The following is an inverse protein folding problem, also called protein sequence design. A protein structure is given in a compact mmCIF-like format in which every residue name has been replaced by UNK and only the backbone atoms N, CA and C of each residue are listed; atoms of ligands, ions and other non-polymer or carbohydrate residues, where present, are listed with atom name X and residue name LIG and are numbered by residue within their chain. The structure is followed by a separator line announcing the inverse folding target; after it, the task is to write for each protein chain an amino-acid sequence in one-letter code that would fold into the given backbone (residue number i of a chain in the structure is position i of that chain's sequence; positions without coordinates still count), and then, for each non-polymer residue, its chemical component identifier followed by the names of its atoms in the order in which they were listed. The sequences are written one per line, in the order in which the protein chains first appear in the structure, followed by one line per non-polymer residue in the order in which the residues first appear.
data_IF_947073605736
#
_entry.id   IF_947073605736
#
_cell.length_a   1.000
_cell.length_b   1.000
_cell.length_c   1.000
_cell.angle_alpha   90.00
_cell.angle_beta   90.00
_cell.angle_gamma   90.00
#
_symmetry.space_group_name_H-M   'P 1'
#
loop_
_entity.id
_entity.type
_entity.pdbx_description
1 polymer ?
#
# COMPACT_ATOMS: atom_id res chain seq x y z
N UNK A 1 14.69 -67.61 -43.99
CA UNK A 1 13.10 -66.55 -43.90
C UNK A 1 12.50 -67.23 -43.04
N UNK A 2 11.28 -65.88 -42.65
CA UNK A 2 11.51 -64.47 -42.11
C UNK A 2 11.40 -63.87 -40.81
N UNK A 3 12.04 -62.84 -40.55
CA UNK A 3 11.95 -62.38 -38.93
C UNK A 3 10.51 -61.46 -39.19
N UNK A 4 10.42 -61.06 -37.78
CA UNK A 4 9.58 -60.36 -37.15
C UNK A 4 9.63 -58.95 -37.20
N UNK A 5 8.50 -58.62 -37.88
CA UNK A 5 8.48 -57.21 -38.06
C UNK A 5 7.56 -56.41 -37.37
N UNK A 6 7.19 -56.37 -36.53
CA UNK A 6 6.22 -55.03 -35.39
C UNK A 6 6.75 -53.83 -35.52
N UNK A 7 6.20 -53.06 -36.25
CA UNK A 7 6.94 -51.61 -36.26
C UNK A 7 5.85 -50.66 -35.81
N UNK A 8 6.03 -50.78 -34.60
CA UNK A 8 5.79 -49.00 -34.08
C UNK A 8 4.60 -48.04 -34.50
N UNK A 9 3.49 -47.52 -32.90
CA UNK A 9 3.78 -46.42 -32.90
C UNK A 9 3.06 -45.98 -31.26
N UNK A 10 4.07 -45.95 -30.24
CA UNK A 10 3.30 -45.86 -28.93
C UNK A 10 3.37 -44.02 -28.97
N UNK A 11 2.65 -43.85 -29.27
CA UNK A 11 2.58 -42.16 -29.55
C UNK A 11 2.58 -41.71 -27.37
N UNK A 12 3.43 -41.06 -27.45
CA UNK A 12 3.63 -40.70 -25.85
C UNK A 12 3.13 -39.16 -25.73
N UNK A 13 1.86 -39.20 -25.41
CA UNK A 13 1.36 -37.84 -25.24
C UNK A 13 1.87 -36.80 -23.77
N UNK A 14 3.08 -36.13 -24.51
CA UNK A 14 3.94 -35.71 -23.60
C UNK A 14 2.41 -34.25 -23.16
N UNK A 15 2.24 -34.54 -22.46
CA UNK A 15 1.33 -33.39 -21.76
C UNK A 15 2.45 -32.18 -21.17
N UNK A 16 2.79 -31.23 -22.23
CA UNK A 16 3.43 -30.29 -21.34
C UNK A 16 2.58 -29.44 -20.61
N UNK A 17 2.85 -29.65 -19.41
CA UNK A 17 1.78 -28.93 -18.60
C UNK A 17 2.85 -27.72 -18.63
N UNK A 18 2.12 -26.59 -19.31
CA UNK A 18 2.36 -25.21 -19.55
C UNK A 18 2.06 -24.79 -18.24
N UNK A 19 3.20 -24.25 -17.34
CA UNK A 19 2.98 -23.67 -16.21
C UNK A 19 2.79 -22.37 -16.53
N UNK A 20 1.59 -21.65 -17.08
CA UNK A 20 1.26 -20.36 -16.77
C UNK A 20 2.18 -19.91 -15.85
N UNK A 21 3.14 -18.86 -15.51
CA UNK A 21 3.49 -18.21 -14.28
C UNK A 21 2.58 -17.26 -14.08
N UNK A 22 1.56 -17.56 -13.38
CA UNK A 22 0.53 -16.73 -12.98
C UNK A 22 1.74 -15.53 -12.13
N UNK A 23 1.87 -14.11 -12.72
CA UNK A 23 2.17 -13.19 -12.17
C UNK A 23 1.32 -13.36 -10.49
N UNK A 24 2.11 -13.29 -9.87
CA UNK A 24 1.00 -13.56 -8.50
C UNK A 24 1.15 -11.99 -8.18
N UNK A 25 -0.39 -11.00 -8.58
CA UNK A 25 -0.28 -9.54 -8.38
C UNK A 25 -0.11 -9.59 -6.58
N UNK A 26 0.48 -8.72 -6.46
CA UNK A 26 0.66 -8.19 -4.87
C UNK A 26 -1.07 -7.85 -4.39
N UNK A 27 -1.18 -8.40 -3.42
CA UNK A 27 -2.25 -8.52 -2.72
C UNK A 27 -2.85 -6.70 -1.75
N UNK A 28 -3.77 -6.01 -2.35
CA UNK A 28 -3.40 -5.30 -1.45
C UNK A 28 -3.43 -5.52 0.10
N UNK A 29 -2.83 -4.12 0.84
CA UNK A 29 -2.87 -4.48 2.43
C UNK A 29 -4.23 -4.81 2.77
N UNK A 30 -5.19 -3.64 2.59
CA UNK A 30 -6.66 -3.84 3.00
C UNK A 30 -7.22 -5.14 2.85
N UNK A 31 -6.99 -6.01 1.67
CA UNK A 31 -7.55 -7.20 1.30
C UNK A 31 -7.17 -8.23 2.06
N UNK A 32 -5.93 -8.09 2.28
CA UNK A 32 -4.97 -9.08 3.18
C UNK A 32 -5.60 -9.08 4.78
N UNK A 33 -5.72 -8.10 5.15
CA UNK A 33 -6.23 -7.43 6.68
C UNK A 33 -8.05 -8.75 6.20
N UNK A 34 -8.73 -7.81 5.15
CA UNK A 34 -9.90 -8.15 5.39
C UNK A 34 -10.32 -10.00 5.02
N UNK A 35 -9.04 -10.62 4.38
CA UNK A 35 -9.46 -12.31 4.26
C UNK A 35 -8.56 -12.81 5.46
N UNK A 36 -8.25 -11.92 6.81
CA UNK A 36 -7.42 -12.41 8.25
C UNK A 36 -6.15 -13.39 7.29
N UNK A 37 -5.60 -13.11 6.46
CA UNK A 37 -4.26 -13.62 6.55
C UNK A 37 -3.56 -12.64 6.92
N UNK A 38 -3.50 -11.49 7.13
CA UNK A 38 -2.38 -10.48 7.94
C UNK A 38 -3.21 -9.80 9.14
N UNK A 39 -2.32 -9.69 10.11
CA UNK A 39 -2.88 -8.87 11.75
C UNK A 39 -1.72 -7.79 11.31
N UNK A 40 -2.80 -6.39 10.87
CA UNK A 40 -2.06 -5.09 11.18
C UNK A 40 -2.24 -4.36 12.50
N UNK A 41 -0.98 -3.38 12.59
CA UNK A 41 -1.10 -2.28 13.89
C UNK A 41 -0.69 -1.15 12.97
N UNK A 42 -1.15 0.10 13.21
CA UNK A 42 -0.76 1.42 12.59
C UNK A 42 -0.54 2.19 13.53
N UNK A 43 0.68 3.28 13.70
CA UNK A 43 0.97 3.36 14.51
C UNK A 43 1.41 4.95 13.96
N UNK A 44 0.93 6.40 14.23
CA UNK A 44 1.87 7.34 14.00
C UNK A 44 2.89 7.51 14.61
N UNK A 45 4.17 8.22 14.00
CA UNK A 45 5.44 9.01 14.17
C UNK A 45 5.18 9.98 14.51
N UNK A 46 4.55 10.77 14.26
CA UNK A 46 4.34 12.27 14.45
C UNK A 46 4.60 12.79 13.39
N UNK A 47 4.38 14.08 12.99
CA UNK A 47 4.70 15.44 12.17
C UNK A 47 3.59 15.38 11.20
N UNK A 48 3.87 15.95 10.00
CA UNK A 48 2.87 16.19 8.82
C UNK A 48 3.21 15.67 7.52
N UNK A 49 4.26 15.50 7.36
CA UNK A 49 4.88 14.78 6.09
C UNK A 49 5.82 13.75 6.28
N UNK A 50 5.95 12.83 5.36
CA UNK A 50 7.21 12.04 5.54
C UNK A 50 6.90 10.65 5.75
N UNK A 51 7.50 10.13 6.52
CA UNK A 51 7.36 8.99 7.00
C UNK A 51 7.02 8.64 8.27
N UNK A 52 6.17 9.07 8.04
CA UNK A 52 5.05 9.33 9.42
C UNK A 52 4.27 8.66 10.14
N UNK A 53 4.25 7.40 9.62
CA UNK A 53 3.56 5.74 10.02
C UNK A 53 4.40 5.00 10.26
N UNK A 54 4.18 4.00 11.24
CA UNK A 54 4.84 2.96 11.07
C UNK A 54 3.85 1.89 11.24
N UNK A 55 3.83 0.60 10.45
CA UNK A 55 2.54 -0.36 10.63
C UNK A 55 3.61 -1.77 10.68
N UNK A 56 3.14 -2.51 11.62
CA UNK A 56 3.59 -3.91 12.01
C UNK A 56 2.87 -4.77 11.64
N UNK A 57 2.83 -5.68 10.62
CA UNK A 57 2.74 -6.55 9.91
C UNK A 57 3.20 -8.44 10.37
N UNK A 58 1.86 -8.72 10.68
CA UNK A 58 1.85 -10.25 11.08
C UNK A 58 1.18 -11.18 10.01
N UNK A 59 1.69 -12.10 9.68
CA UNK A 59 1.68 -12.51 8.56
C UNK A 59 0.85 -14.25 8.92
N UNK A 60 -0.53 -14.55 8.95
CA UNK A 60 -0.94 -15.57 9.73
C UNK A 60 -1.28 -16.90 9.11
N UNK A 61 -1.07 -16.08 7.64
CA UNK A 61 -0.87 -17.66 6.56
C UNK A 61 0.21 -18.64 6.45
N UNK A 62 0.41 -20.10 6.33
CA UNK A 62 1.24 -20.83 5.78
C UNK A 62 2.25 -20.22 4.58
N UNK A 63 1.51 -19.13 4.27
CA UNK A 63 2.41 -18.92 2.45
C UNK A 63 2.84 -17.82 2.77
N UNK A 64 4.27 -17.00 2.17
CA UNK A 64 4.45 -16.42 1.67
C UNK A 64 3.36 -15.18 1.24
N UNK A 65 3.12 -13.99 1.46
CA UNK A 65 2.39 -13.00 1.04
C UNK A 65 3.22 -11.68 0.51
N UNK A 66 2.44 -11.85 -1.02
CA UNK A 66 3.30 -10.46 -1.58
C UNK A 66 1.90 -9.49 -1.34
N UNK A 67 2.62 -8.13 -0.93
CA UNK A 67 1.28 -7.20 -0.30
C UNK A 67 1.74 -5.54 -1.30
N UNK A 68 1.04 -4.94 -1.22
CA UNK A 68 1.13 -3.72 -1.76
C UNK A 68 0.38 -2.90 -0.89
N UNK A 69 1.22 -1.63 -0.38
CA UNK A 69 0.10 -0.29 -0.16
C UNK A 69 -0.10 0.66 -1.06
N UNK A 70 -1.51 1.06 -1.35
CA UNK A 70 -1.34 2.25 -2.62
C UNK A 70 -0.92 3.58 -2.14
N UNK A 71 -0.63 4.44 -3.14
CA UNK A 71 -0.77 5.67 -3.15
C UNK A 71 -2.24 6.39 -3.19
N UNK A 72 -2.61 6.53 -2.58
CA UNK A 72 -3.76 7.16 -2.03
C UNK A 72 -4.65 6.36 -1.06
N UNK A 73 -4.08 5.00 -0.51
CA UNK A 73 -4.97 4.40 0.50
C UNK A 73 -5.17 5.46 1.84
N UNK A 74 -6.33 5.89 2.17
CA UNK A 74 -6.89 6.64 3.66
C UNK A 74 -6.44 5.83 4.76
N UNK A 75 -5.53 6.26 5.56
CA UNK A 75 -5.57 5.54 7.19
C UNK A 75 -6.28 6.59 7.96
N UNK A 76 -6.93 5.58 8.44
CA UNK A 76 -8.65 6.68 9.42
C UNK A 76 -8.02 6.74 11.16
N UNK A 77 -7.86 7.63 11.19
CA UNK A 77 -7.65 7.98 12.56
C UNK A 77 -8.23 7.47 13.79
N UNK A 78 -7.52 7.39 14.88
CA UNK A 78 -8.98 6.56 15.81
C UNK A 78 -9.24 7.49 16.77
N UNK A 79 -8.65 8.63 16.35
CA UNK A 79 -8.31 9.86 17.12
C UNK A 79 -9.30 10.67 16.64
N UNK A 80 -10.93 11.24 16.62
CA UNK A 80 -11.73 12.23 15.99
C UNK A 80 -11.15 13.71 15.71
N UNK A 81 -10.14 13.80 16.78
CA UNK A 81 -9.45 15.46 17.01
C UNK A 81 -8.43 15.43 16.06
N UNK A 82 -7.98 14.23 15.65
CA UNK A 82 -6.56 14.25 14.51
C UNK A 82 -6.69 13.75 13.35
N UNK A 83 -5.96 14.54 12.68
CA UNK A 83 -6.02 14.15 10.86
C UNK A 83 -5.89 12.43 10.72
N UNK A 84 -6.71 12.31 9.58
CA UNK A 84 -6.19 10.89 8.73
C UNK A 84 -5.52 11.37 7.88
N UNK A 85 -4.16 9.88 7.67
CA UNK A 85 -3.55 10.38 6.71
C UNK A 85 -3.43 9.91 5.28
N UNK A 86 -3.20 10.40 4.24
CA UNK A 86 -3.25 9.86 2.76
C UNK A 86 -2.02 9.44 2.62
N UNK A 87 -1.72 7.87 2.25
CA UNK A 87 -0.21 7.05 2.12
C UNK A 87 0.42 8.16 0.57
N UNK A 88 1.39 8.28 0.38
CA UNK A 88 1.31 10.02 -0.53
C UNK A 88 2.79 8.38 -1.46
N UNK A 89 3.11 7.65 -0.97
CA UNK A 89 3.97 6.47 -1.62
C UNK A 89 3.50 5.41 -1.69
N UNK A 90 3.30 4.83 -3.04
CA UNK A 90 3.42 2.92 -3.16
C UNK A 90 4.39 2.36 -3.08
N UNK A 91 3.84 1.29 -2.15
CA UNK A 91 5.18 0.51 -1.63
C UNK A 91 4.70 -1.02 -2.00
N UNK A 92 5.68 -1.73 -2.67
CA UNK A 92 5.44 -2.83 -2.83
C UNK A 92 6.43 -3.99 -1.97
N UNK A 93 5.97 -4.67 -1.03
CA UNK A 93 6.87 -6.03 0.02
C UNK A 93 6.23 -7.49 0.13
N UNK A 94 6.67 -7.89 1.13
CA UNK A 94 6.31 -9.63 1.33
C UNK A 94 6.58 -9.45 2.77
N UNK A 95 5.76 -10.21 2.84
CA UNK A 95 6.12 -10.79 4.86
C UNK A 95 5.85 -12.61 4.60
N UNK A 96 6.91 -12.55 4.75
CA UNK A 96 7.00 -14.94 4.93
C UNK A 96 6.11 -15.06 5.61
N UNK A 97 5.77 -16.32 5.55
CA UNK A 97 5.17 -17.38 6.29
C UNK A 97 4.96 -17.00 8.13
N UNK A 98 4.08 -16.85 8.75
CA UNK A 98 4.40 -16.81 10.05
C UNK A 98 5.48 -15.50 10.51
N UNK A 99 5.75 -14.78 9.62
CA UNK A 99 6.57 -13.47 10.19
C UNK A 99 5.91 -12.42 10.47
N UNK A 100 6.66 -11.66 11.16
CA UNK A 100 6.18 -9.83 11.51
C UNK A 100 7.23 -9.42 10.71
N UNK A 101 6.90 -7.92 10.29
CA UNK A 101 7.76 -6.86 9.64
C UNK A 101 7.54 -6.01 9.85
N UNK A 102 8.05 -4.79 10.42
CA UNK A 102 7.75 -3.55 10.32
C UNK A 102 7.71 -2.62 8.55
N UNK A 103 7.37 -1.97 8.79
CA UNK A 103 7.58 -1.23 7.58
C UNK A 103 7.42 0.66 7.81
N UNK A 104 7.90 1.26 7.65
CA UNK A 104 7.67 2.78 7.62
C UNK A 104 6.97 3.39 6.11
N UNK A 105 5.86 3.89 6.66
CA UNK A 105 5.09 3.88 5.35
C UNK A 105 5.10 6.17 4.85
N UNK A 106 4.75 6.23 4.10
CA UNK A 106 4.94 7.89 3.88
C UNK A 106 3.78 8.05 3.46
N UNK A 107 3.51 9.29 4.20
CA UNK A 107 1.67 9.94 4.13
C UNK A 107 1.97 11.18 4.39
N UNK A 108 0.99 11.89 4.01
CA UNK A 108 0.16 13.07 4.36
C UNK A 108 -0.75 13.63 4.75
N UNK A 109 -0.75 14.42 5.67
CA UNK A 109 -2.50 14.82 6.30
C UNK A 109 -3.11 15.17 5.87
N UNK A 110 -5.00 14.60 5.64
CA UNK A 110 -5.82 15.14 5.44
C UNK A 110 -6.95 15.43 6.37
N UNK A 111 -7.77 16.61 6.15
CA UNK A 111 -8.39 17.52 7.60
C UNK A 111 -7.87 18.72 8.42
N UNK A 112 -7.10 19.51 7.52
CA UNK A 112 -6.60 20.55 8.00
C UNK A 112 -7.16 21.39 8.95
N UNK A 113 -8.12 20.99 9.38
CA UNK A 113 -9.14 21.62 10.45
C UNK A 113 -8.83 20.84 11.77
N UNK A 114 -8.26 19.94 11.59
CA UNK A 114 -7.74 18.69 12.81
C UNK A 114 -6.37 18.78 13.28
N UNK A 115 -6.15 18.28 14.48
CA UNK A 115 -4.92 18.41 14.87
C UNK A 115 -3.73 17.67 14.15
N UNK A 116 -2.76 17.69 14.34
CA UNK A 116 -1.67 17.24 13.37
C UNK A 116 -1.52 15.79 14.34
N UNK A 117 -1.37 14.26 13.68
CA UNK A 117 -1.24 13.39 14.12
C UNK A 117 -0.39 13.21 15.90
N UNK A 118 -0.29 12.83 17.06
CA UNK A 118 0.28 12.76 17.97
C UNK A 118 1.41 11.49 17.48
N UNK A 119 3.02 11.41 18.12
CA UNK A 119 3.68 10.28 17.85
C UNK A 119 2.74 9.07 18.68
N UNK A 120 2.67 8.26 18.19
CA UNK A 120 1.84 6.79 18.80
C UNK A 120 0.34 6.19 18.60
N UNK A 121 -0.20 7.59 17.80
CA UNK A 121 -1.80 7.40 17.67
C UNK A 121 -2.04 6.44 16.93
N UNK A 122 -3.31 5.62 17.18
CA UNK A 122 -3.88 4.61 16.42
C UNK A 122 -4.45 5.02 15.04
N UNK A 123 -4.33 3.89 13.83
CA UNK A 123 -5.21 4.31 12.65
C UNK A 123 -5.40 3.15 12.70
N UNK A 124 -6.32 3.19 11.80
CA UNK A 124 -6.93 2.02 10.96
C UNK A 124 -6.53 2.07 9.24
N UNK A 125 -6.26 0.35 8.49
CA UNK A 125 -6.52 0.59 7.38
C UNK A 125 -7.47 1.22 6.91
N UNK A 126 -8.22 1.96 6.12
CA UNK A 126 -9.27 2.83 5.33
C UNK A 126 -9.39 2.51 4.15
N UNK A 127 -10.43 3.13 3.16
CA UNK A 127 -10.40 2.60 1.73
C UNK A 127 -9.38 3.28 0.60
N UNK A 128 -9.66 3.07 0.15
CA UNK A 128 -8.89 3.97 -1.03
C UNK A 128 -9.65 5.50 -1.44
N UNK A 129 -9.32 6.26 -1.35
CA UNK A 129 -9.46 7.88 -1.28
C UNK A 129 -10.28 7.88 -2.51
N UNK A 130 -11.06 9.60 -2.58
CA UNK A 130 -11.55 9.40 -4.12
C UNK A 130 -10.59 9.74 -4.92
N UNK A 131 -11.12 9.56 -6.36
CA UNK A 131 -10.14 9.59 -7.74
C UNK A 131 -9.56 11.38 -7.55
N UNK A 132 -9.79 11.89 -7.54
CA UNK A 132 -8.99 12.94 -7.66
C UNK A 132 -7.55 13.12 -6.00
N UNK A 133 -7.79 12.96 -5.13
CA UNK A 133 -6.88 12.57 -4.10
C UNK A 133 -5.47 11.49 -4.26
N UNK A 134 -6.72 9.95 -4.69
CA UNK A 134 -5.56 8.83 -5.74
C UNK A 134 -4.92 9.41 -6.84
N UNK A 135 -5.06 10.57 -7.81
CA UNK A 135 -4.39 10.92 -8.73
C UNK A 135 -3.24 12.05 -8.07
N UNK A 136 -3.77 12.71 -7.26
CA UNK A 136 -2.48 13.74 -6.63
C UNK A 136 -1.77 12.51 -5.78
N UNK A 137 -2.04 11.56 -4.79
CA UNK A 137 -0.85 10.89 -4.50
C UNK A 137 -0.41 10.34 -5.33
N UNK A 138 -0.51 9.70 -6.21
CA UNK A 138 0.16 9.21 -7.29
C UNK A 138 1.35 9.87 -8.33
N UNK A 139 0.61 11.34 -8.47
CA UNK A 139 1.54 12.35 -8.85
C UNK A 139 2.50 12.25 -7.98
N UNK A 140 2.20 12.55 -6.61
CA UNK A 140 3.27 13.30 -5.42
C UNK A 140 4.46 11.73 -5.17
N UNK A 141 3.85 10.55 -5.49
CA UNK A 141 4.83 9.67 -5.46
C UNK A 141 5.67 9.26 -6.60
N UNK A 142 5.16 9.77 -7.65
CA UNK A 142 5.69 9.46 -9.07
C UNK A 142 7.06 10.41 -8.96
N UNK A 143 7.12 12.01 -8.75
CA UNK A 143 7.41 12.78 -8.78
C UNK A 143 8.57 13.34 -6.79
N UNK A 144 8.10 11.90 -6.35
CA UNK A 144 9.37 11.30 -5.20
C UNK A 144 8.74 12.93 -4.34
N UNK A 145 7.92 13.35 -4.14
CA UNK A 145 7.52 14.82 -3.30
C UNK A 145 7.04 14.27 -2.47
N UNK A 146 6.86 13.30 -1.53
CA UNK A 146 6.33 12.64 -0.59
C UNK A 146 6.96 13.31 0.92
N UNK A 147 7.98 13.69 0.75
CA UNK A 147 8.59 14.78 1.47
C UNK A 147 8.50 16.03 1.73
N UNK A 148 8.02 16.62 0.75
CA UNK A 148 7.34 18.17 0.65
C UNK A 148 6.18 18.52 1.31
N UNK A 149 6.69 20.18 1.76
CA UNK A 149 5.64 20.66 2.73
C UNK A 149 4.77 21.23 1.63
N UNK A 150 4.87 21.70 0.53
CA UNK A 150 4.15 22.30 -0.89
C UNK A 150 3.37 20.97 -1.07
N UNK A 151 3.76 19.92 -1.36
CA UNK A 151 2.38 19.05 -1.68
C UNK A 151 1.65 18.27 -0.34
N UNK A 152 2.00 18.71 1.09
CA UNK A 152 0.80 18.37 2.24
C UNK A 152 0.20 19.46 1.93
N UNK A 153 0.55 20.51 1.73
CA UNK A 153 -0.30 21.45 1.44
C UNK A 153 -1.29 21.59 -0.03
N UNK A 154 -0.84 20.47 -0.60
CA UNK A 154 -1.85 20.39 -1.94
C UNK A 154 -2.92 19.45 -1.77
N UNK A 155 -2.40 18.32 -0.99
CA UNK A 155 -3.30 17.08 -0.09
C UNK A 155 -4.70 18.27 0.62
N UNK A 156 -4.30 19.26 1.11
CA UNK A 156 -5.26 19.95 2.05
C UNK A 156 -6.11 20.87 1.14
N UNK A 157 -5.81 20.81 0.19
CA UNK A 157 -6.39 21.82 -1.33
C UNK A 157 -7.32 20.66 -1.49
N UNK A 158 -7.23 19.55 -1.89
CA UNK A 158 -7.79 18.97 -2.45
C UNK A 158 -9.12 18.24 -1.62
N UNK A 159 -8.62 17.65 -0.46
CA UNK A 159 -9.37 16.74 0.71
C UNK A 159 -10.17 17.73 1.23
N UNK A 160 -9.78 19.52 1.67
CA UNK A 160 -10.30 20.33 2.54
C UNK A 160 -11.06 21.28 1.58
N UNK A 161 -11.09 21.11 0.14
CA UNK A 161 -11.34 22.40 -0.43
C UNK A 161 -10.44 23.99 -0.05
N UNK A 162 -9.54 24.00 0.42
CA UNK A 162 -8.60 25.01 0.72
C UNK A 162 -8.65 26.07 -0.55
N UNK A 163 -8.28 27.07 -0.56
CA UNK A 163 -7.70 27.60 -1.63
C UNK A 163 -6.82 27.42 -2.58
N UNK A 164 -6.08 27.44 -3.50
CA UNK A 164 -5.48 26.96 -4.08
C UNK A 164 -3.87 28.36 -3.88
N UNK A 165 -4.83 29.31 -3.62
CA UNK A 165 -4.13 30.09 -3.39
C UNK A 165 -3.17 30.09 -1.78
N UNK A 166 -3.29 28.86 -1.11
CA UNK A 166 -2.89 28.39 0.41
C UNK A 166 -1.32 27.67 0.01
N UNK A 167 -1.35 27.37 -1.26
CA UNK A 167 -0.38 26.96 -1.52
C UNK A 167 1.00 27.63 -1.56
N UNK A 168 2.29 27.43 -0.40
CA UNK A 168 3.63 28.23 -0.86
C UNK A 168 4.65 27.60 -0.93
N UNK A 169 5.76 28.03 -1.19
CA UNK A 169 7.03 27.57 -1.13
C UNK A 169 7.59 27.08 0.20
N UNK A 170 6.81 27.02 1.28
CA UNK A 170 7.18 26.61 2.58
C UNK A 170 8.77 26.34 3.11
N UNK A 171 9.25 26.37 2.96
CA UNK A 171 10.75 26.70 4.05
C UNK A 171 10.36 28.37 3.89
N UNK A 172 9.98 28.88 5.57
CA UNK A 172 9.91 30.00 6.31
C UNK A 172 9.75 29.84 7.58
#
# INVERSE_FOLDING_TARGET
MSFCKTTVCMLIAMNVFTNSILANNAISLEDAVKKGFLKLVIKSRGGYTGDVIEMKLQNNSSQKLDLNIEAGRRLDSKISTEQDILVTQSQDFFVNAKQTRTLMVYGMCCQAHNSCPRNNSDYSIGKLADSNLVKLANFIDKNKYYTNFTAQQAVWVVSDNKSLASITDGDK
#
